data_IF_569389817291
#
_entry.id   IF_569389817291
#
_cell.length_a   1.000
_cell.length_b   1.000
_cell.length_c   1.000
_cell.angle_alpha   90.00
_cell.angle_beta   90.00
_cell.angle_gamma   90.00
#
_symmetry.space_group_name_H-M   'P 1'
#
loop_
_entity.id
_entity.type
_entity.pdbx_description
1 polymer ?
#
# COMPACT_ATOMS: atom_id res chain seq x y z
N UNK A 1 -62.38 -25.54 -9.10
CA UNK A 1 -62.61 -24.50 -9.78
C UNK A 1 -62.58 -23.16 -9.45
N UNK A 2 -62.03 -22.09 -10.42
CA UNK A 2 -61.97 -20.39 -10.34
C UNK A 2 -61.71 -19.88 -9.24
N UNK A 3 -60.96 -19.25 -8.66
CA UNK A 3 -60.58 -18.14 -9.59
C UNK A 3 -61.34 -16.79 -10.15
N UNK A 4 -61.60 -16.08 -9.69
CA UNK A 4 -61.25 -14.03 -10.30
C UNK A 4 -61.35 -13.56 -8.80
N UNK A 5 -61.32 -11.95 -8.73
CA UNK A 5 -59.78 -11.62 -9.05
C UNK A 5 -59.91 -10.02 -8.84
N UNK A 6 -58.71 -9.22 -9.01
CA UNK A 6 -58.95 -7.47 -8.96
C UNK A 6 -58.61 -7.14 -7.36
N UNK A 7 -58.14 -6.63 -6.72
CA UNK A 7 -56.52 -5.58 -7.31
C UNK A 7 -56.81 -3.90 -7.44
N UNK A 8 -56.46 -3.42 -6.42
CA UNK A 8 -55.43 -1.91 -6.48
C UNK A 8 -55.41 -1.50 -4.90
N UNK A 9 -53.86 -0.59 -4.90
CA UNK A 9 -53.63 -0.06 -3.90
C UNK A 9 -51.97 0.13 -4.02
N UNK A 10 -51.16 0.53 -4.47
CA UNK A 10 -49.86 0.55 -4.77
C UNK A 10 -49.46 2.16 -4.44
N UNK A 11 -48.73 2.36 -2.90
CA UNK A 11 -48.06 3.29 -2.52
C UNK A 11 -46.72 2.92 -2.92
N UNK A 12 -45.85 3.52 -3.91
CA UNK A 12 -44.28 3.14 -3.77
C UNK A 12 -43.03 4.73 -3.94
N UNK A 13 -42.51 4.61 -2.65
CA UNK A 13 -41.49 5.35 -2.41
C UNK A 13 -40.51 4.45 -2.18
N UNK A 14 -39.54 5.59 -3.49
CA UNK A 14 -38.46 4.73 -3.36
C UNK A 14 -37.32 5.24 -2.98
N UNK A 15 -36.54 4.41 -1.61
CA UNK A 15 -35.44 4.49 -1.25
C UNK A 15 -34.70 2.91 -1.15
N UNK A 16 -33.62 3.08 -1.43
CA UNK A 16 -33.16 1.41 -1.58
C UNK A 16 -31.43 1.50 -1.26
N UNK A 17 -31.42 2.09 -0.01
CA UNK A 17 -29.55 2.56 0.33
C UNK A 17 -29.25 1.84 1.58
N UNK A 18 -29.07 0.66 1.83
CA UNK A 18 -28.95 0.15 3.38
C UNK A 18 -27.49 0.76 3.69
N UNK A 19 -27.71 1.38 4.81
CA UNK A 19 -26.71 1.74 5.58
C UNK A 19 -27.18 1.07 7.23
N UNK A 20 -26.47 -0.40 6.97
CA UNK A 20 -26.65 -0.80 8.34
C UNK A 20 -25.71 0.11 9.16
N UNK A 21 -26.13 0.71 10.21
CA UNK A 21 -25.94 1.44 11.54
C UNK A 21 -26.98 0.21 12.35
N UNK A 22 -25.33 -0.53 12.78
CA UNK A 22 -25.79 -1.62 13.73
C UNK A 22 -25.03 -1.19 14.92
N UNK A 23 -26.30 -1.05 15.94
CA UNK A 23 -26.34 -0.61 17.38
C UNK A 23 -25.11 -0.47 17.96
N UNK A 24 -24.91 0.12 18.69
CA UNK A 24 -24.40 0.25 20.26
C UNK A 24 -25.26 -0.06 21.16
N UNK A 25 -25.11 -1.14 21.44
CA UNK A 25 -25.45 -1.55 22.80
C UNK A 25 -24.61 -2.36 23.85
N UNK A 26 -24.72 -1.99 24.83
CA UNK A 26 -24.02 -2.37 26.47
C UNK A 26 -22.92 -2.52 26.43
N UNK A 27 -21.80 -1.89 27.36
CA UNK A 27 -20.77 -1.86 27.64
C UNK A 27 -20.97 -2.71 28.51
N UNK A 28 -20.39 -4.55 28.63
CA UNK A 28 -19.52 -5.11 29.68
C UNK A 28 -19.29 -5.98 29.27
N UNK A 29 -17.79 -6.68 29.57
CA UNK A 29 -17.31 -8.19 29.54
C UNK A 29 -16.58 -8.22 27.63
N UNK A 30 -15.02 -8.18 28.20
CA UNK A 30 -14.26 -8.83 27.13
C UNK A 30 -14.07 -10.02 27.11
N UNK A 31 -13.74 -10.52 26.06
CA UNK A 31 -13.21 -11.81 25.82
C UNK A 31 -11.94 -11.87 24.92
N UNK A 32 -11.46 -13.23 25.59
CA UNK A 32 -9.79 -13.11 24.93
C UNK A 32 -9.60 -14.02 24.18
N UNK A 33 -8.76 -14.15 22.73
CA UNK A 33 -8.46 -15.09 22.37
C UNK A 33 -7.66 -16.16 22.89
N UNK A 34 -8.30 -17.49 23.30
CA UNK A 34 -7.21 -18.63 23.57
C UNK A 34 -6.00 -18.84 23.49
N UNK A 35 -5.01 -18.61 23.84
CA UNK A 35 -3.60 -18.61 23.77
C UNK A 35 -2.77 -17.73 22.59
N UNK A 36 -3.59 -16.82 22.46
CA UNK A 36 -2.98 -15.39 21.47
C UNK A 36 -2.35 -14.36 22.58
N UNK A 37 -1.51 -13.62 22.41
CA UNK A 37 -0.84 -12.44 23.09
C UNK A 37 -0.56 -11.60 22.57
N UNK A 38 -0.48 -9.85 22.66
CA UNK A 38 -0.07 -9.15 21.76
C UNK A 38 0.97 -8.53 23.20
N UNK A 39 2.33 -7.46 23.04
CA UNK A 39 3.20 -7.27 23.35
C UNK A 39 3.11 -5.47 23.71
N UNK A 40 3.64 -4.62 24.92
CA UNK A 40 3.71 -3.42 24.25
C UNK A 40 4.32 -2.93 23.57
N UNK A 41 5.50 -3.50 22.88
CA UNK A 41 6.53 -3.54 21.81
C UNK A 41 5.70 -3.55 20.68
N UNK A 42 4.70 -3.77 20.01
CA UNK A 42 3.62 -4.41 18.53
C UNK A 42 3.92 -5.98 18.76
N UNK A 43 4.29 -6.99 19.24
CA UNK A 43 4.53 -8.18 18.94
C UNK A 43 3.89 -8.51 19.17
N UNK A 44 3.33 -9.43 18.30
CA UNK A 44 2.38 -11.03 18.76
C UNK A 44 2.60 -12.02 18.91
N UNK A 45 2.17 -12.82 19.72
CA UNK A 45 2.47 -14.54 20.57
C UNK A 45 0.95 -15.35 19.84
N UNK A 46 1.96 -16.43 18.85
CA UNK A 46 0.26 -17.22 18.59
C UNK A 46 0.12 -18.43 19.23
N UNK A 47 -0.80 -19.09 19.57
CA UNK A 47 -0.84 -19.59 20.19
C UNK A 47 -0.31 -21.09 20.33
N UNK A 48 0.75 -21.55 19.21
CA UNK A 48 1.87 -22.24 19.48
C UNK A 48 3.09 -21.35 19.61
N UNK A 49 3.00 -20.22 20.25
CA UNK A 49 4.05 -19.84 21.09
C UNK A 49 5.16 -18.95 20.22
N UNK A 50 4.91 -19.21 18.54
CA UNK A 50 5.56 -17.84 17.71
C UNK A 50 5.58 -16.33 17.96
N UNK A 51 6.39 -15.82 18.31
CA UNK A 51 6.47 -14.41 18.43
C UNK A 51 6.77 -13.90 17.25
N UNK A 52 6.27 -12.67 16.60
CA UNK A 52 6.20 -12.07 15.31
C UNK A 52 5.94 -10.64 15.53
N UNK A 53 6.13 -9.39 14.52
CA UNK A 53 5.30 -8.40 14.82
C UNK A 53 4.32 -8.33 13.04
N UNK A 54 4.16 -9.45 13.20
CA UNK A 54 2.56 -9.99 11.77
C UNK A 54 3.67 -9.71 10.72
N UNK A 55 2.50 -9.50 9.39
CA UNK A 55 3.39 -9.21 8.09
C UNK A 55 2.90 -8.15 7.43
N UNK A 56 3.55 -7.12 7.12
CA UNK A 56 3.16 -5.82 6.24
C UNK A 56 2.50 -5.62 5.56
N UNK A 57 1.32 -5.32 5.45
CA UNK A 57 0.34 -4.72 4.38
C UNK A 57 0.82 -3.77 3.22
N UNK A 58 0.46 -3.75 1.72
CA UNK A 58 0.71 -3.05 0.79
C UNK A 58 -0.29 -1.32 1.97
N UNK A 59 -0.60 -1.14 2.70
CA UNK A 59 -1.04 0.04 3.11
C UNK A 59 0.42 0.34 3.97
N UNK A 60 0.83 -0.30 4.57
CA UNK A 60 1.84 -0.09 5.35
C UNK A 60 1.83 -0.39 6.47
N UNK A 61 0.64 -0.76 7.38
CA UNK A 61 0.13 -1.56 8.67
C UNK A 61 0.98 -3.07 9.05
N UNK A 62 0.97 -3.48 9.89
CA UNK A 62 1.05 -4.77 10.19
C UNK A 62 0.14 -5.29 10.87
N UNK A 63 -0.24 -6.96 10.08
CA UNK A 63 -1.33 -7.04 10.48
C UNK A 63 -1.07 -8.76 10.58
N UNK A 64 -1.95 -9.45 11.24
CA UNK A 64 -2.12 -11.16 11.69
C UNK A 64 -3.20 -11.57 11.16
N UNK A 65 -3.54 -13.25 10.96
CA UNK A 65 -4.47 -13.68 10.62
C UNK A 65 -4.86 -14.39 12.40
N UNK A 66 -6.20 -14.47 12.61
CA UNK A 66 -6.34 -14.99 13.63
C UNK A 66 -7.75 -15.64 13.52
N UNK A 67 -7.62 -16.91 13.50
CA UNK A 67 -8.60 -17.91 12.75
C UNK A 67 -8.78 -16.84 10.93
N UNK A 68 -10.09 -17.03 10.76
CA UNK A 68 -10.29 -16.35 9.58
C UNK A 68 -10.55 -14.78 9.53
N UNK A 69 -10.27 -14.71 10.10
CA UNK A 69 -10.16 -13.07 10.00
C UNK A 69 -9.00 -12.10 10.23
N UNK A 70 -8.44 -11.18 9.32
CA UNK A 70 -7.14 -10.33 9.28
C UNK A 70 -7.56 -9.56 10.20
N UNK A 71 -6.45 -9.19 11.56
CA UNK A 71 -6.35 -8.34 12.27
C UNK A 71 -5.04 -7.39 12.24
N UNK A 72 -5.19 -5.65 12.42
CA UNK A 72 -4.67 -4.85 12.44
C UNK A 72 -3.48 -4.43 14.01
N UNK A 73 -2.40 -5.31 14.17
CA UNK A 73 -1.81 -5.21 15.47
C UNK A 73 -1.75 -3.87 15.86
N UNK A 74 -1.68 -2.60 15.59
CA UNK A 74 -1.78 -1.75 16.25
C UNK A 74 -3.19 -1.55 17.16
N UNK A 75 -4.21 -2.15 16.26
CA UNK A 75 -5.91 -2.04 17.15
C UNK A 75 -5.83 -3.23 18.30
N UNK A 76 -4.91 -4.37 18.21
CA UNK A 76 -4.71 -5.40 19.20
C UNK A 76 -4.39 -4.65 20.02
N UNK A 77 -2.84 -3.64 20.35
CA UNK A 77 -1.96 -3.42 21.25
C UNK A 77 -2.70 -2.81 21.42
N UNK A 78 -3.49 -1.38 21.27
CA UNK A 78 -4.79 -0.08 21.43
C UNK A 78 -5.88 -1.21 22.59
N UNK A 79 -6.44 -1.92 22.11
CA UNK A 79 -7.32 -2.74 22.48
C UNK A 79 -6.62 -3.03 23.91
N UNK A 80 -6.06 -3.46 24.09
CA UNK A 80 -5.40 -4.59 25.00
C UNK A 80 -4.56 -3.60 26.40
N UNK A 81 -4.14 -2.81 26.02
CA UNK A 81 -2.71 -1.98 26.75
C UNK A 81 -3.58 -0.19 26.70
N UNK A 82 -3.96 -0.12 25.81
CA UNK A 82 -5.00 1.29 26.17
C UNK A 82 -6.44 1.65 26.77
N UNK A 83 -6.52 2.31 27.36
CA UNK A 83 -7.89 2.62 28.13
C UNK A 83 -8.97 2.88 26.80
N UNK A 84 -10.28 2.90 26.70
CA UNK A 84 -11.34 2.90 26.11
C UNK A 84 -11.21 4.67 26.13
N UNK A 85 -11.43 4.93 24.83
CA UNK A 85 -11.35 6.94 24.99
C UNK A 85 -12.59 6.70 25.40
N UNK A 86 -12.82 8.10 26.36
CA UNK A 86 -13.91 8.76 27.22
C UNK A 86 -14.74 9.33 26.05
N UNK A 87 -14.32 9.67 25.01
CA UNK A 87 -15.33 10.13 23.80
C UNK A 87 -15.85 8.83 22.72
N UNK A 88 -17.05 8.28 22.49
CA UNK A 88 -17.13 7.12 21.49
C UNK A 88 -16.55 7.88 20.53
N UNK A 89 -16.35 8.77 20.00
CA UNK A 89 -16.17 9.61 18.57
C UNK A 89 -14.41 9.12 18.02
N UNK A 90 -14.19 8.58 19.43
CA UNK A 90 -12.57 8.78 19.08
C UNK A 90 -12.09 7.11 19.15
N UNK A 91 -12.71 6.30 18.75
CA UNK A 91 -12.13 5.01 18.54
C UNK A 91 -11.13 4.76 17.09
N UNK A 92 -10.81 5.89 16.43
CA UNK A 92 -9.30 5.78 15.84
C UNK A 92 -7.79 5.77 16.26
N UNK A 93 -7.67 4.16 16.01
CA UNK A 93 -5.67 4.49 16.25
C UNK A 93 -4.96 5.34 15.26
N UNK A 94 -4.47 6.26 16.07
CA UNK A 94 -3.31 7.02 15.48
C UNK A 94 -2.20 6.33 15.68
N UNK A 95 -1.35 7.02 14.82
CA UNK A 95 0.39 6.69 15.15
C UNK A 95 1.02 7.92 15.69
N UNK A 96 1.39 8.09 16.84
CA UNK A 96 2.51 9.39 16.66
C UNK A 96 3.60 10.15 15.96
N UNK A 97 3.97 8.72 15.86
CA UNK A 97 5.30 8.98 14.75
C UNK A 97 5.26 9.04 12.95
N UNK A 98 3.72 9.22 12.82
CA UNK A 98 3.49 8.62 11.52
C UNK A 98 3.90 7.20 10.89
N UNK A 99 4.55 6.10 11.61
CA UNK A 99 5.29 5.23 11.14
C UNK A 99 4.14 4.44 11.22
N UNK A 100 3.26 4.03 10.46
CA UNK A 100 2.05 2.28 10.50
C UNK A 100 2.66 1.12 10.88
N UNK A 101 3.89 0.95 10.83
CA UNK A 101 4.82 -0.17 11.29
C UNK A 101 5.31 -0.03 12.69
N UNK A 102 5.66 0.87 13.37
CA UNK A 102 5.79 1.21 14.61
C UNK A 102 4.07 0.89 15.40
N UNK A 103 4.20 -0.39 16.13
CA UNK A 103 3.05 -0.85 17.01
C UNK A 103 3.24 -0.78 18.45
N UNK A 104 4.31 -0.18 18.77
CA UNK A 104 4.65 0.27 20.27
C UNK A 104 3.49 0.94 20.81
N UNK A 105 3.23 0.53 22.17
CA UNK A 105 2.07 1.36 22.51
C UNK A 105 2.09 2.94 22.97
N UNK A 106 3.25 3.25 23.39
CA UNK A 106 3.39 4.58 23.44
C UNK A 106 3.49 5.70 22.31
N UNK A 107 3.55 4.65 21.09
CA UNK A 107 3.18 5.46 19.64
C UNK A 107 1.68 5.26 19.53
N UNK A 108 0.90 4.52 19.81
CA UNK A 108 -0.15 4.64 19.86
C UNK A 108 -1.54 5.43 20.34
N UNK A 109 -2.52 6.19 19.94
CA UNK A 109 -3.60 6.81 20.89
C UNK A 109 -4.91 6.93 20.09
N UNK A 110 -5.99 7.02 20.85
CA UNK A 110 -7.00 6.60 20.31
C UNK A 110 -7.31 8.31 20.00
N UNK A 111 -7.88 8.79 18.92
CA UNK A 111 -8.27 9.61 18.06
C UNK A 111 -9.74 9.83 17.40
N UNK A 112 -10.22 11.06 17.24
CA UNK A 112 -11.35 11.12 16.42
C UNK A 112 -10.72 11.08 14.86
N UNK A 113 -12.05 10.87 13.97
CA UNK A 113 -11.59 10.91 12.51
C UNK A 113 -10.93 12.36 12.35
N UNK A 114 -11.28 13.27 12.35
CA UNK A 114 -10.62 14.64 12.48
C UNK A 114 -9.62 15.08 12.96
N UNK A 115 -8.96 14.51 14.11
CA UNK A 115 -7.83 15.00 14.44
C UNK A 115 -6.70 14.43 14.02
N UNK A 116 -7.48 13.16 13.54
CA UNK A 116 -6.19 12.25 13.09
C UNK A 116 -6.37 12.75 11.57
N UNK A 117 -6.97 12.89 10.63
CA UNK A 117 -6.73 13.77 9.40
C UNK A 117 -5.96 15.30 9.46
N UNK A 118 -5.90 16.01 10.52
CA UNK A 118 -5.44 17.16 11.29
C UNK A 118 -3.95 16.65 11.44
N UNK A 119 -4.00 15.90 12.10
CA UNK A 119 -2.17 15.06 12.35
C UNK A 119 -1.84 14.62 11.19
N UNK A 120 -2.03 14.23 10.39
CA UNK A 120 -1.79 13.86 8.89
C UNK A 120 -1.37 14.78 7.92
N UNK A 121 -2.31 15.97 8.06
CA UNK A 121 -1.77 16.95 7.86
C UNK A 121 -0.22 17.74 7.82
N UNK A 122 -0.67 18.00 9.29
CA UNK A 122 1.14 18.89 9.68
C UNK A 122 1.92 17.90 9.87
N UNK A 123 1.82 16.88 10.07
CA UNK A 123 3.31 15.92 9.97
C UNK A 123 3.57 15.19 9.29
N UNK A 124 2.86 14.38 8.41
CA UNK A 124 2.89 13.86 7.00
C UNK A 124 4.28 14.82 6.18
N UNK A 125 5.42 14.51 5.40
CA UNK A 125 6.02 14.92 4.48
C UNK A 125 5.89 14.87 3.11
N UNK A 126 4.92 13.68 3.06
CA UNK A 126 4.37 13.44 1.62
C UNK A 126 3.31 14.15 1.25
N UNK A 127 2.25 14.47 2.13
CA UNK A 127 1.34 15.14 2.15
C UNK A 127 1.42 16.66 1.10
N UNK A 128 2.76 16.99 1.76
CA UNK A 128 3.37 18.60 1.38
C UNK A 128 4.24 18.90 0.26
N UNK A 129 4.28 17.47 -0.40
CA UNK A 129 5.08 16.97 -1.78
C UNK A 129 3.84 16.53 -2.68
N UNK A 130 2.93 16.61 -2.61
CA UNK A 130 1.67 16.05 -3.47
C UNK A 130 0.83 17.34 -3.71
N UNK A 131 1.16 18.68 -3.58
CA UNK A 131 0.66 20.00 -4.11
C UNK A 131 1.01 19.80 -5.40
N UNK A 132 0.44 19.38 -6.72
CA UNK A 132 0.78 19.30 -7.87
C UNK A 132 0.72 21.28 -8.32
N UNK A 133 2.31 21.21 -8.74
CA UNK A 133 2.65 22.20 -9.59
C UNK A 133 2.00 23.21 -10.62
N UNK A 134 1.43 24.19 -10.10
CA UNK A 134 -0.06 24.62 -10.74
C UNK A 134 0.72 24.44 -12.39
N UNK A 135 -0.88 24.43 -13.72
CA UNK A 135 -0.22 24.52 -14.78
C UNK A 135 0.08 25.66 -15.19
N UNK A 136 0.96 26.58 -15.62
CA UNK A 136 1.32 27.83 -15.99
C UNK A 136 0.91 28.09 -17.07
N UNK A 137 0.64 29.26 -17.26
CA UNK A 137 -0.55 29.70 -18.35
C UNK A 137 -0.36 31.20 -18.59
N UNK A 138 -0.18 31.10 -20.31
CA UNK A 138 -0.21 32.56 -21.10
C UNK A 138 -1.35 33.43 -20.92
N UNK A 139 -1.04 34.43 -20.91
CA UNK A 139 -2.71 35.38 -21.05
C UNK A 139 -2.33 36.46 -21.61
N UNK A 140 -3.05 37.12 -22.52
CA UNK A 140 -2.88 38.33 -22.70
C UNK A 140 -4.47 39.42 -22.79
N UNK A 141 -4.39 40.47 -22.79
CA UNK A 141 -5.62 41.30 -22.93
C UNK A 141 -6.11 40.98 -24.87
N UNK A 142 -7.07 41.04 -25.14
CA UNK A 142 -8.10 41.01 -26.37
C UNK A 142 -7.11 41.95 -26.79
N UNK A 143 -6.70 42.28 -28.02
CA UNK A 143 -5.93 43.07 -29.06
C UNK A 143 -4.11 43.47 -29.06
N UNK A 144 -3.98 42.56 -27.66
CA UNK A 144 -2.35 43.15 -27.63
C UNK A 144 -1.75 41.55 -28.38
N UNK A 145 -0.60 41.93 -28.84
CA UNK A 145 0.36 40.67 -29.37
C UNK A 145 0.88 39.89 -27.99
N UNK A 146 1.23 40.41 -27.38
CA UNK A 146 2.30 40.26 -26.06
C UNK A 146 1.85 39.22 -25.48
N UNK A 147 2.63 37.91 -24.62
CA UNK A 147 1.68 36.97 -23.91
C UNK A 147 2.56 37.05 -23.10
N UNK A 148 1.77 37.40 -21.85
CA UNK A 148 2.47 37.25 -20.38
C UNK A 148 2.37 36.04 -19.27
N UNK A 149 3.35 35.08 -19.02
CA UNK A 149 3.00 33.92 -18.05
C UNK A 149 2.92 34.67 -16.76
N UNK A 150 2.42 33.34 -15.89
CA UNK A 150 1.92 32.89 -14.61
C UNK A 150 2.24 31.50 -14.74
N UNK A 151 2.92 31.24 -12.98
CA UNK A 151 3.25 30.18 -13.07
C UNK A 151 1.70 29.05 -12.44
N UNK A 152 1.25 29.70 -12.19
CA UNK A 152 -0.35 28.71 -12.20
C UNK A 152 -1.66 29.73 -13.05
N UNK A 153 -2.72 28.80 -13.50
CA UNK A 153 -4.11 29.15 -13.76
C UNK A 153 -4.56 29.87 -12.22
N UNK A 154 -3.98 29.53 -11.45
CA UNK A 154 -4.53 30.12 -9.84
C UNK A 154 -4.19 31.49 -9.71
N UNK A 155 -2.58 31.75 -9.90
CA UNK A 155 -1.89 33.16 -9.66
C UNK A 155 -2.81 34.18 -11.18
N UNK A 156 -2.99 33.50 -11.93
CA UNK A 156 -3.50 34.14 -13.14
C UNK A 156 -4.62 34.87 -13.03
N UNK A 157 -6.16 33.72 -11.98
CA UNK A 157 -6.99 34.53 -12.00
C UNK A 157 -7.19 35.24 -10.67
N UNK A 158 -6.03 34.99 -10.17
CA UNK A 158 -6.50 35.96 -8.78
C UNK A 158 -5.90 37.82 -9.30
N UNK A 159 -4.76 37.44 -9.77
CA UNK A 159 -4.14 38.65 -10.90
C UNK A 159 -4.90 39.77 -11.52
N UNK A 160 -6.20 38.71 -12.40
CA UNK A 160 -6.59 39.37 -13.39
C UNK A 160 -8.66 39.93 -12.78
N UNK A 161 -8.28 39.16 -11.61
CA UNK A 161 -9.83 38.75 -11.34
C UNK A 161 -10.86 37.90 -12.31
N UNK A 162 -10.33 36.74 -13.11
CA UNK A 162 -11.12 36.48 -13.90
C UNK A 162 -11.17 35.22 -12.86
N UNK A 163 -12.38 34.45 -13.17
CA UNK A 163 -12.97 33.11 -12.61
C UNK A 163 -11.81 32.26 -13.18
N UNK A 164 -11.06 31.51 -11.33
CA UNK A 164 -10.32 30.38 -12.12
C UNK A 164 -10.59 29.20 -13.17
N UNK A 165 -11.72 28.74 -13.60
CA UNK A 165 -12.67 27.93 -14.34
C UNK A 165 -12.65 28.48 -15.57
N UNK A 166 -12.97 29.83 -15.72
CA UNK A 166 -12.78 30.64 -17.03
C UNK A 166 -11.29 30.25 -18.17
N UNK A 167 -10.15 30.65 -17.18
CA UNK A 167 -8.80 30.71 -17.09
C UNK A 167 -8.40 28.92 -17.69
N UNK A 168 -9.41 27.86 -17.19
CA UNK A 168 -9.01 26.41 -17.95
C UNK A 168 -10.21 26.36 -18.66
N UNK A 169 -10.89 26.68 -18.92
CA UNK A 169 -12.20 26.95 -20.10
C UNK A 169 -11.18 27.60 -21.88
N UNK A 170 -10.65 28.61 -21.27
CA UNK A 170 -10.25 28.96 -21.90
C UNK A 170 -8.53 28.26 -22.43
N UNK A 171 -7.80 27.96 -21.79
CA UNK A 171 -6.93 26.86 -21.81
C UNK A 171 -6.91 25.60 -22.41
N UNK A 172 -8.28 25.07 -22.72
CA UNK A 172 -9.43 23.84 -22.98
C UNK A 172 -10.12 24.30 -24.61
N UNK A 173 -9.98 25.60 -24.98
CA UNK A 173 -10.80 25.85 -26.12
C UNK A 173 -11.65 25.68 -26.09
N UNK A 174 -12.44 25.55 -24.70
CA UNK A 174 -13.93 25.55 -24.53
C UNK A 174 -14.79 26.87 -24.69
N UNK A 175 -13.92 27.88 -24.26
CA UNK A 175 -13.75 29.34 -24.29
C UNK A 175 -13.37 30.29 -24.92
N UNK A 176 -13.67 31.45 -26.17
CA UNK A 176 -12.55 31.97 -26.43
C UNK A 176 -11.98 32.67 -25.42
N UNK A 177 -12.68 33.99 -24.66
CA UNK A 177 -12.26 34.85 -23.95
C UNK A 177 -12.75 34.88 -22.49
N UNK A 178 -12.53 35.66 -21.09
CA UNK A 178 -12.82 35.61 -20.00
C UNK A 178 -12.79 37.68 -19.94
N UNK A 179 -14.10 38.23 -19.67
CA UNK A 179 -14.14 39.42 -18.80
C UNK A 179 -13.67 39.82 -17.43
N UNK A 180 -12.86 40.60 -17.79
CA UNK A 180 -13.01 40.96 -15.50
C UNK A 180 -12.20 42.38 -15.87
N UNK A 181 -13.17 43.30 -15.12
CA UNK A 181 -12.41 44.76 -14.97
C UNK A 181 -12.81 45.72 -16.17
N UNK A 182 -13.67 45.22 -17.10
CA UNK A 182 -13.81 46.31 -18.45
C UNK A 182 -13.27 45.42 -19.38
N UNK A 183 -12.32 44.57 -19.35
CA UNK A 183 -11.18 44.08 -20.19
C UNK A 183 -11.37 42.35 -20.68
N UNK A 184 -11.59 42.39 -21.86
CA UNK A 184 -11.40 40.74 -22.47
C UNK A 184 -9.87 40.07 -22.52
N UNK A 185 -9.90 39.51 -22.09
CA UNK A 185 -8.41 38.29 -21.99
C UNK A 185 -9.01 36.90 -22.53
N UNK A 186 -7.62 36.68 -23.18
CA UNK A 186 -7.04 35.30 -23.49
C UNK A 186 -6.47 34.17 -23.09
N UNK A 187 -6.81 33.08 -22.66
CA UNK A 187 -5.60 32.10 -21.97
C UNK A 187 -5.36 31.02 -23.02
N UNK A 188 -4.20 30.62 -22.83
CA UNK A 188 -3.42 29.59 -23.43
C UNK A 188 -2.24 28.50 -22.30
N UNK A 189 -2.43 27.64 -22.56
CA UNK A 189 -1.42 26.75 -21.50
C UNK A 189 -0.08 27.36 -22.08
N UNK A 190 0.81 27.36 -21.03
CA UNK A 190 1.96 28.03 -20.86
C UNK A 190 2.75 26.54 -21.81
N UNK A 191 3.60 26.40 -22.55
CA UNK A 191 4.87 25.29 -23.08
C UNK A 191 5.32 24.70 -21.66
N UNK A 192 5.57 23.70 -21.57
CA UNK A 192 6.36 23.33 -20.37
C UNK A 192 7.87 23.70 -20.77
N UNK A 193 9.03 24.12 -19.69
CA UNK A 193 10.27 25.02 -20.18
C UNK A 193 10.85 23.09 -20.06
N UNK A 194 10.49 22.67 -19.83
CA UNK A 194 11.42 21.43 -19.27
C UNK A 194 11.38 20.12 -20.24
N UNK A 195 10.98 20.49 -21.80
CA UNK A 195 11.36 19.52 -22.92
C UNK A 195 12.77 19.31 -22.93
N UNK A 196 13.35 18.35 -22.99
CA UNK A 196 14.81 18.58 -23.10
C UNK A 196 15.00 18.29 -25.04
N UNK A 197 15.68 18.95 -25.25
CA UNK A 197 15.48 19.43 -27.15
C UNK A 197 15.40 18.16 -28.11
N UNK A 198 15.54 17.20 -27.72
CA UNK A 198 16.05 15.43 -28.40
C UNK A 198 14.72 15.06 -28.22
N UNK A 199 13.84 15.09 -27.59
CA UNK A 199 12.63 14.08 -27.47
C UNK A 199 12.71 13.83 -28.64
N UNK A 200 12.14 12.35 -28.63
CA UNK A 200 11.91 11.97 -30.19
C UNK A 200 10.12 11.58 -30.27
N UNK A 201 9.15 11.93 -31.04
CA UNK A 201 8.26 10.59 -30.96
C UNK A 201 7.81 10.02 -32.15
N UNK A 202 7.40 8.81 -31.50
CA UNK A 202 7.19 7.69 -32.94
C UNK A 202 5.90 7.29 -32.55
N UNK A 203 5.16 6.58 -33.47
CA UNK A 203 3.77 6.10 -33.22
C UNK A 203 3.98 4.79 -32.91
N UNK A 204 3.41 4.37 -31.67
CA UNK A 204 3.37 3.41 -30.45
C UNK A 204 3.30 2.01 -31.37
N UNK A 205 4.42 0.74 -31.37
CA UNK A 205 4.21 -0.41 -31.59
C UNK A 205 4.43 -1.70 -30.53
N UNK A 206 3.86 -2.27 -30.31
CA UNK A 206 3.66 -3.37 -28.98
C UNK A 206 4.13 -4.80 -29.82
N UNK A 207 5.06 -5.69 -28.72
CA UNK A 207 5.45 -6.96 -29.49
C UNK A 207 4.20 -7.59 -29.62
N UNK A 208 4.04 -8.37 -30.67
CA UNK A 208 3.44 -9.29 -31.77
C UNK A 208 2.79 -8.71 -31.53
N UNK A 209 2.21 -7.43 -32.34
CA UNK A 209 1.55 -6.44 -32.91
C UNK A 209 1.64 -6.10 -34.36
N UNK A 210 1.54 -6.47 -35.49
CA UNK A 210 2.26 -5.74 -36.89
C UNK A 210 1.87 -4.74 -37.53
N UNK A 211 0.86 -3.80 -36.60
CA UNK A 211 0.73 -2.41 -37.23
C UNK A 211 0.92 -1.74 -35.60
N UNK A 212 1.01 -0.73 -36.03
CA UNK A 212 1.15 0.35 -34.87
C UNK A 212 -0.21 0.63 -34.00
N UNK A 213 -0.06 1.20 -32.51
CA UNK A 213 -1.28 1.64 -31.77
C UNK A 213 -2.40 2.73 -32.68
N UNK A 214 -3.36 2.63 -33.22
CA UNK A 214 -4.18 3.35 -33.67
C UNK A 214 -3.97 5.03 -32.67
N UNK A 215 -3.97 6.12 -33.04
CA UNK A 215 -4.02 7.15 -32.37
C UNK A 215 -2.74 7.10 -30.93
N UNK A 216 -1.72 6.51 -31.09
CA UNK A 216 -0.56 6.75 -29.72
C UNK A 216 -0.04 6.80 -30.46
N UNK A 217 1.28 7.78 -29.50
CA UNK A 217 2.67 8.09 -29.98
C UNK A 217 2.90 8.09 -28.93
N UNK A 218 4.19 7.43 -28.87
CA UNK A 218 5.56 7.28 -27.44
C UNK A 218 6.13 8.15 -27.45
N UNK A 219 7.08 8.42 -26.88
CA UNK A 219 8.41 9.40 -26.68
C UNK A 219 9.84 8.65 -26.37
N UNK A 220 11.00 8.82 -26.56
CA UNK A 220 11.87 8.31 -25.98
C UNK A 220 12.21 8.36 -24.81
N UNK A 221 11.31 9.30 -24.16
CA UNK A 221 11.79 9.59 -22.48
C UNK A 221 10.84 8.78 -21.86
N UNK A 222 10.05 7.83 -22.57
CA UNK A 222 8.73 6.83 -22.12
C UNK A 222 7.59 7.82 -21.92
N UNK A 223 7.06 8.92 -22.42
CA UNK A 223 5.78 9.43 -22.31
C UNK A 223 4.70 8.65 -23.50
N UNK A 224 3.29 9.47 -23.35
CA UNK A 224 2.39 8.64 -24.32
C UNK A 224 1.50 9.80 -24.73
N UNK A 225 1.20 10.11 -25.77
CA UNK A 225 0.09 10.80 -26.40
C UNK A 225 -0.58 10.47 -27.27
N UNK A 226 -2.75 11.14 -27.59
CA UNK A 226 -3.27 10.56 -27.99
C UNK A 226 -3.13 11.72 -29.15
N UNK A 227 -2.17 12.32 -29.22
CA UNK A 227 -2.33 13.45 -30.57
C UNK A 227 -0.69 13.35 -31.16
N UNK A 228 -1.21 13.51 -32.23
CA UNK A 228 -0.19 13.09 -33.58
C UNK A 228 0.55 14.42 -33.50
N UNK A 229 0.38 15.56 -33.25
CA UNK A 229 1.06 17.00 -33.69
C UNK A 229 1.70 18.08 -32.48
N UNK A 230 1.08 17.43 -31.52
CA UNK A 230 0.90 18.83 -30.56
C UNK A 230 1.06 17.70 -29.00
N UNK A 231 2.47 17.86 -28.46
CA UNK A 231 2.74 16.78 -27.32
C UNK A 231 2.32 17.47 -25.80
N UNK A 232 1.81 18.70 -25.66
CA UNK A 232 1.47 18.82 -24.57
C UNK A 232 0.70 18.70 -23.59
N UNK A 233 -0.06 18.11 -23.71
CA UNK A 233 -1.02 16.73 -22.89
C UNK A 233 -0.27 15.71 -23.09
N UNK A 234 1.20 15.19 -23.47
CA UNK A 234 1.76 14.32 -23.60
C UNK A 234 1.68 13.68 -21.36
N UNK A 235 1.24 12.52 -21.35
CA UNK A 235 1.54 11.89 -20.09
C UNK A 235 2.22 10.50 -19.77
N UNK A 236 2.42 10.18 -18.76
CA UNK A 236 3.46 8.87 -18.42
C UNK A 236 2.60 7.88 -18.33
N UNK A 237 1.74 8.03 -18.96
CA UNK A 237 0.50 6.65 -18.49
C UNK A 237 -0.15 6.96 -17.03
N UNK A 238 -0.76 5.26 -16.58
CA UNK A 238 -1.50 5.19 -15.23
C UNK A 238 0.03 4.44 -14.73
N UNK A 239 0.25 4.97 -13.49
CA UNK A 239 0.97 4.31 -12.32
C UNK A 239 0.20 2.89 -11.98
N UNK A 240 0.47 1.87 -11.73
CA UNK A 240 0.01 0.73 -11.33
C UNK A 240 0.59 0.54 -10.08
N UNK A 241 -0.01 -0.39 -9.01
CA UNK A 241 0.28 -0.69 -7.59
C UNK A 241 1.70 -1.45 -7.84
N UNK A 242 2.18 -2.87 -8.83
CA UNK A 242 3.27 -3.05 -8.84
C UNK A 242 4.37 -2.35 -9.82
N UNK A 243 4.10 -0.61 -9.69
CA UNK A 243 5.51 0.22 -10.39
C UNK A 243 5.15 0.41 -11.83
N UNK A 244 4.23 -0.14 -12.40
CA UNK A 244 5.06 0.05 -13.98
C UNK A 244 3.92 0.91 -14.25
N UNK A 245 3.72 1.47 -15.48
CA UNK A 245 2.90 2.10 -16.34
C UNK A 245 2.08 1.43 -17.08
N UNK A 246 0.91 2.08 -17.29
CA UNK A 246 -0.14 1.76 -18.58
C UNK A 246 -0.84 2.34 -18.89
N UNK A 247 -1.23 2.45 -20.16
CA UNK A 247 -2.15 2.89 -20.87
C UNK A 247 -2.96 2.52 -21.95
N UNK A 248 -4.57 2.65 -21.82
CA UNK A 248 -5.78 1.92 -22.28
C UNK A 248 -5.90 2.79 -23.74
N UNK A 249 -6.06 1.84 -24.99
CA UNK A 249 -6.74 2.36 -25.93
C UNK A 249 -7.05 1.07 -26.72
N UNK A 250 -8.78 1.59 -26.73
CA UNK A 250 -9.91 0.20 -27.57
C UNK A 250 -10.33 -0.51 -26.66
N UNK A 251 -10.47 0.14 -25.58
CA UNK A 251 -10.86 -1.08 -24.50
C UNK A 251 -9.64 -2.17 -23.73
N UNK A 252 -8.23 -1.97 -24.50
CA UNK A 252 -7.12 -2.75 -24.65
C UNK A 252 -6.22 -2.04 -23.22
N UNK A 253 -5.48 -2.57 -22.44
CA UNK A 253 -4.24 -2.10 -22.10
C UNK A 253 -3.33 -2.46 -22.19
N UNK A 254 -1.90 -1.24 -22.23
CA UNK A 254 -0.99 -1.53 -23.06
C UNK A 254 0.30 -0.82 -22.57
N UNK A 255 1.09 -2.20 -21.55
CA UNK A 255 2.46 -1.82 -20.90
C UNK A 255 3.50 -0.26 -21.55
N UNK A 256 3.26 0.46 -20.72
CA UNK A 256 4.04 1.80 -21.28
C UNK A 256 6.13 1.41 -21.73
N UNK A 257 6.33 0.55 -20.76
CA UNK A 257 8.00 0.22 -20.95
C UNK A 257 8.14 -0.46 -22.48
N UNK A 258 6.89 -1.30 -23.02
CA UNK A 258 7.13 -2.40 -23.61
C UNK A 258 6.83 -1.44 -24.94
N UNK A 259 5.58 -0.52 -25.13
CA UNK A 259 5.45 0.45 -25.93
C UNK A 259 6.93 0.94 -27.03
N UNK A 260 7.43 1.93 -25.42
CA UNK A 260 8.92 2.24 -25.99
C UNK A 260 10.17 1.20 -26.20
N UNK A 261 10.21 -0.08 -25.64
CA UNK A 261 11.14 -1.24 -26.39
C UNK A 261 10.66 -0.99 -27.66
N UNK A 262 9.54 -1.76 -27.95
CA UNK A 262 8.97 -1.76 -29.24
C UNK A 262 9.31 -1.06 -30.43
N UNK A 263 8.70 0.46 -29.79
CA UNK A 263 9.22 1.48 -30.90
C UNK A 263 10.52 2.28 -30.93
N UNK A 264 11.46 2.10 -29.86
CA UNK A 264 12.72 2.48 -29.97
C UNK A 264 14.06 1.24 -30.08
N UNK A 265 13.63 -0.20 -29.87
CA UNK A 265 14.35 -0.89 -29.19
C UNK A 265 13.94 -1.85 -30.76
N UNK A 266 13.13 -2.12 -31.22
CA UNK A 266 12.59 -2.56 -31.96
C UNK A 266 11.81 -4.02 -31.74
N UNK A 267 11.34 -4.96 -32.68
CA UNK A 267 11.00 -6.40 -31.90
C UNK A 267 12.23 -6.84 -31.55
N UNK A 268 11.56 -8.15 -30.27
CA UNK A 268 12.81 -8.82 -29.35
C UNK A 268 12.95 -10.04 -30.59
N UNK A 269 13.96 -10.43 -30.25
CA UNK A 269 14.83 -11.31 -30.79
C UNK A 269 14.08 -12.96 -30.83
N UNK A 270 13.02 -13.14 -29.22
CA UNK A 270 12.13 -13.93 -29.31
C UNK A 270 10.91 -13.62 -28.75
N UNK A 271 10.05 -14.04 -29.00
CA UNK A 271 8.78 -13.62 -28.13
C UNK A 271 9.00 -14.20 -26.67
N UNK A 272 9.74 -14.74 -26.51
CA UNK A 272 9.90 -14.82 -24.76
C UNK A 272 10.77 -13.81 -23.84
N UNK A 273 11.19 -13.08 -24.46
CA UNK A 273 11.90 -11.80 -24.26
C UNK A 273 11.18 -11.21 -23.21
N UNK A 274 11.51 -10.13 -22.05
CA UNK A 274 10.87 -9.48 -21.24
C UNK A 274 11.47 -8.24 -21.48
N UNK A 275 10.88 -7.35 -20.79
CA UNK A 275 11.32 -6.18 -21.38
C UNK A 275 12.15 -5.57 -19.54
N UNK A 276 13.39 -4.98 -19.42
CA UNK A 276 13.73 -5.39 -18.22
C UNK A 276 14.42 -3.64 -17.77
N UNK A 277 14.34 -3.02 -16.69
CA UNK A 277 14.02 -1.74 -16.25
C UNK A 277 15.99 -1.76 -16.25
N UNK A 278 17.09 -0.92 -16.67
CA UNK A 278 18.68 -1.21 -15.45
C UNK A 278 18.54 -0.87 -14.44
N UNK A 279 17.81 0.32 -14.48
CA UNK A 279 18.02 1.14 -12.99
C UNK A 279 16.66 0.41 -12.12
N UNK A 280 16.54 -0.73 -12.18
CA UNK A 280 15.06 -1.25 -11.33
C UNK A 280 14.17 -0.49 -11.52
N UNK A 281 13.96 0.98 -11.69
CA UNK A 281 12.56 1.80 -11.60
C UNK A 281 11.68 1.52 -12.77
N UNK A 282 10.56 0.53 -12.34
CA UNK A 282 9.62 -0.20 -12.91
C UNK A 282 8.73 1.74 -13.74
N UNK A 283 8.97 2.51 -13.01
CA UNK A 283 8.41 3.79 -13.41
C UNK A 283 9.09 4.85 -14.63
N UNK A 284 10.42 4.23 -14.76
CA UNK A 284 11.44 4.78 -15.61
C UNK A 284 11.63 3.81 -16.77
N UNK A 285 10.62 4.75 -17.92
CA UNK A 285 10.27 4.29 -19.16
C UNK A 285 11.25 5.13 -20.23
N UNK A 286 12.64 5.32 -19.69
CA UNK A 286 13.40 5.89 -20.84
C UNK A 286 13.79 5.15 -21.77
N UNK A 287 14.25 5.25 -23.00
CA UNK A 287 14.34 3.90 -24.12
C UNK A 287 15.68 3.38 -23.38
N UNK A 288 16.56 4.14 -22.95
CA UNK A 288 17.98 3.82 -22.68
C UNK A 288 18.22 2.75 -21.66
N UNK A 289 16.89 3.01 -20.53
CA UNK A 289 16.96 2.38 -19.33
C UNK A 289 16.30 1.15 -19.75
N UNK A 290 15.69 1.19 -20.47
CA UNK A 290 14.65 -0.65 -21.06
C UNK A 290 16.02 -1.41 -21.83
N UNK A 291 15.70 -2.51 -21.81
CA UNK A 291 16.61 -3.68 -22.42
C UNK A 291 15.59 -4.89 -23.11
N UNK A 292 16.05 -5.77 -23.64
CA UNK A 292 14.97 -7.03 -24.02
C UNK A 292 16.22 -7.92 -22.84
N UNK A 293 15.64 -8.64 -22.18
CA UNK A 293 16.55 -10.26 -21.09
C UNK A 293 15.53 -11.37 -21.66
N UNK A 294 16.13 -12.33 -21.69
CA UNK A 294 15.63 -13.85 -21.74
C UNK A 294 15.37 -14.03 -20.22
N UNK A 295 14.27 -14.74 -20.14
CA UNK A 295 14.10 -15.55 -18.98
C UNK A 295 14.82 -16.06 -17.92
N UNK A 296 15.82 -17.15 -18.56
CA UNK A 296 17.18 -17.19 -17.58
C UNK A 296 17.81 -16.07 -17.25
N UNK A 297 18.24 -15.09 -17.99
CA UNK A 297 18.91 -13.73 -18.03
C UNK A 297 18.07 -13.17 -16.50
N UNK A 298 16.86 -12.81 -16.82
CA UNK A 298 16.40 -12.32 -15.64
C UNK A 298 15.90 -12.73 -13.94
N UNK A 299 15.80 -13.97 -14.53
CA UNK A 299 16.45 -14.56 -13.53
C UNK A 299 18.01 -14.64 -12.47
N UNK A 300 19.03 -14.70 -13.37
CA UNK A 300 20.33 -14.86 -13.11
C UNK A 300 20.46 -13.07 -12.48
N UNK A 301 20.12 -12.09 -13.26
CA UNK A 301 19.94 -10.57 -12.63
C UNK A 301 19.08 -10.75 -11.14
N UNK A 302 18.10 -11.16 -11.24
CA UNK A 302 17.36 -11.51 -9.93
C UNK A 302 17.96 -12.42 -9.02
N UNK A 303 18.85 -13.34 -9.42
CA UNK A 303 19.80 -14.01 -8.42
C UNK A 303 21.10 -13.56 -7.60
N UNK A 304 21.56 -12.80 -8.50
CA UNK A 304 22.77 -12.06 -8.36
C UNK A 304 22.76 -10.77 -7.65
N UNK A 305 21.20 -10.40 -7.84
CA UNK A 305 21.09 -8.81 -7.00
C UNK A 305 19.85 -9.37 -5.35
N UNK A 306 19.47 -10.46 -5.12
CA UNK A 306 19.43 -10.62 -4.51
C UNK A 306 20.32 -10.93 -2.73
N UNK A 307 20.00 -9.81 -2.06
CA UNK A 307 20.47 -9.52 -0.88
C UNK A 307 20.19 -10.88 0.04
N UNK A 308 21.01 -11.43 0.87
CA UNK A 308 20.62 -12.77 1.95
C UNK A 308 19.51 -12.16 2.43
N UNK A 309 18.30 -12.42 2.07
CA UNK A 309 16.94 -11.96 3.04
C UNK A 309 17.50 -13.19 4.11
N UNK A 310 16.94 -12.76 4.96
CA UNK A 310 17.21 -13.13 6.64
C UNK A 310 16.20 -14.20 6.28
N UNK A 311 16.30 -15.29 6.05
CA UNK A 311 15.35 -16.66 6.22
C UNK A 311 15.18 -16.75 8.07
N UNK A 312 14.12 -16.47 8.28
CA UNK A 312 13.86 -16.89 9.51
C UNK A 312 14.69 -18.46 9.78
N UNK A 313 15.96 -18.01 10.26
CA UNK A 313 16.84 -18.89 11.42
C UNK A 313 15.79 -18.40 12.48
N UNK A 314 15.63 -19.94 13.35
CA UNK A 314 15.19 -19.62 14.77
C UNK A 314 15.95 -20.31 15.41
N UNK A 315 17.06 -19.62 16.34
CA UNK A 315 17.74 -19.61 17.17
C UNK A 315 17.41 -20.70 18.28
N UNK A 316 18.04 -21.68 18.96
CA UNK A 316 17.05 -23.34 19.15
C UNK A 316 18.62 -22.95 21.18
N UNK A 317 17.74 -22.90 22.07
CA UNK A 317 18.88 -23.50 23.38
C UNK A 317 18.57 -24.89 23.18
N UNK A 318 19.73 -25.44 23.55
CA UNK A 318 19.95 -26.83 23.71
C UNK A 318 20.64 -27.41 24.90
N UNK A 319 20.23 -28.04 25.94
CA UNK A 319 20.81 -28.53 27.43
C UNK A 319 21.04 -29.90 27.17
N UNK A 320 21.65 -30.37 27.90
CA UNK A 320 22.39 -31.67 27.82
C UNK A 320 21.65 -32.40 29.64
N UNK A 321 20.71 -33.35 29.68
CA UNK A 321 19.71 -33.98 30.76
C UNK A 321 20.77 -34.34 31.84
N UNK A 322 21.97 -34.38 31.52
CA UNK A 322 22.97 -34.40 32.69
C UNK A 322 24.14 -33.40 33.06
N UNK A 323 24.22 -32.34 32.62
CA UNK A 323 24.97 -31.49 33.18
C UNK A 323 24.11 -30.37 33.23
N UNK A 324 23.92 -29.65 34.82
CA UNK A 324 22.53 -28.78 35.25
C UNK A 324 22.44 -27.32 35.04
N UNK A 325 23.58 -26.78 34.94
CA UNK A 325 23.77 -25.27 34.34
C UNK A 325 24.04 -24.00 32.92
N UNK A 326 24.00 -24.88 31.79
CA UNK A 326 24.12 -24.34 31.00
C UNK A 326 23.73 -24.59 29.58
N UNK A 327 22.80 -23.77 28.87
CA UNK A 327 22.46 -23.78 27.69
C UNK A 327 23.02 -23.48 26.81
N UNK A 328 23.11 -24.34 25.69
CA UNK A 328 23.94 -23.46 24.44
C UNK A 328 23.19 -23.21 23.48
N UNK A 329 23.74 -22.25 22.93
CA UNK A 329 23.12 -21.45 21.99
C UNK A 329 23.49 -21.60 20.64
N UNK A 330 22.64 -21.76 19.57
CA UNK A 330 22.96 -22.24 18.29
C UNK A 330 21.89 -21.69 17.58
N UNK A 331 22.46 -20.90 16.63
CA UNK A 331 22.46 -19.84 15.11
C UNK A 331 20.73 -20.45 14.53
N UNK A 332 20.78 -21.92 14.52
CA UNK A 332 19.20 -22.58 13.72
C UNK A 332 19.33 -23.53 14.26
N UNK A 333 18.21 -24.47 14.14
CA UNK A 333 17.72 -25.89 14.51
C UNK A 333 18.97 -26.57 13.36
N UNK A 334 19.53 -26.33 12.19
CA UNK A 334 20.06 -27.43 11.47
C UNK A 334 21.94 -27.45 12.17
N UNK A 335 22.07 -25.91 12.72
CA UNK A 335 23.28 -26.14 13.62
C UNK A 335 23.19 -26.72 14.70
N UNK A 336 22.17 -26.98 15.62
CA UNK A 336 21.82 -27.95 17.00
C UNK A 336 21.99 -28.90 16.39
N UNK A 337 21.11 -29.48 15.09
CA UNK A 337 21.27 -30.36 14.51
C UNK A 337 22.68 -31.59 14.52
N UNK A 338 23.39 -30.34 13.94
CA UNK A 338 24.87 -30.87 13.20
C UNK A 338 25.57 -31.30 14.60
N UNK A 339 24.87 -30.74 15.82
CA UNK A 339 25.88 -30.74 16.94
C UNK A 339 25.48 -31.98 17.86
N UNK A 340 24.38 -31.70 18.10
CA UNK A 340 23.70 -33.13 18.93
C UNK A 340 23.28 -34.39 17.83
N UNK A 341 23.43 -34.55 16.58
CA UNK A 341 23.26 -35.80 15.66
C UNK A 341 22.19 -35.72 15.82
N UNK A 342 20.51 -34.88 16.44
CA UNK A 342 19.00 -35.17 16.03
C UNK A 342 18.82 -34.84 14.53
N UNK A 343 17.71 -35.51 14.66
CA UNK A 343 16.89 -34.90 13.12
C UNK A 343 16.46 -33.68 13.64
N UNK A 344 16.55 -32.45 12.85
CA UNK A 344 15.99 -31.04 12.71
C UNK A 344 14.66 -30.74 13.40
N UNK A 345 13.74 -32.28 13.30
CA UNK A 345 12.42 -32.31 12.99
C UNK A 345 12.10 -32.24 14.30
N UNK A 346 12.86 -33.49 15.05
CA UNK A 346 12.96 -33.98 16.58
C UNK A 346 13.01 -32.61 17.20
N UNK A 347 14.11 -32.16 16.92
CA UNK A 347 14.41 -30.84 17.42
C UNK A 347 13.02 -29.67 17.59
N UNK A 348 12.54 -29.77 16.61
CA UNK A 348 11.62 -28.71 16.17
C UNK A 348 10.33 -29.01 17.18
N UNK A 349 10.45 -30.65 17.20
CA UNK A 349 9.11 -30.94 17.97
C UNK A 349 8.93 -31.04 19.48
N UNK A 350 9.89 -31.27 20.27
CA UNK A 350 10.98 -30.59 21.86
C UNK A 350 10.38 -29.20 21.80
N UNK A 351 11.15 -28.36 21.02
CA UNK A 351 10.78 -26.83 21.13
C UNK A 351 9.61 -26.87 21.00
N UNK A 352 8.57 -27.54 21.01
CA UNK A 352 7.06 -26.59 20.60
C UNK A 352 6.07 -28.07 21.28
N UNK A 353 6.82 -28.67 22.50
CA UNK A 353 6.58 -29.35 23.60
C UNK A 353 5.24 -30.56 22.89
N UNK A 354 5.70 -30.69 21.68
CA UNK A 354 4.55 -31.69 20.72
C UNK A 354 4.90 -33.45 21.05
N UNK A 355 6.42 -33.09 21.71
CA UNK A 355 7.18 -34.54 22.31
C UNK A 355 7.72 -34.34 23.22
N UNK A 356 7.48 -34.83 24.06
CA UNK A 356 8.34 -34.99 26.06
C UNK A 356 10.18 -34.94 25.70
N UNK A 357 10.32 -35.16 24.99
CA UNK A 357 11.65 -35.76 24.77
C UNK A 357 12.47 -36.30 25.33
N UNK A 358 11.72 -37.50 26.24
CA UNK A 358 12.12 -38.72 26.76
C UNK A 358 12.64 -39.45 26.29
N UNK A 359 13.29 -39.32 25.00
CA UNK A 359 13.69 -40.61 24.26
C UNK A 359 15.40 -39.85 24.05
N UNK A 360 15.34 -39.14 23.89
CA UNK A 360 16.71 -38.43 23.43
C UNK A 360 17.55 -37.47 24.92
N UNK A 361 18.92 -37.31 25.48
CA UNK A 361 19.30 -36.89 26.32
C UNK A 361 19.81 -35.47 26.37
N UNK A 362 18.82 -34.52 25.47
CA UNK A 362 18.55 -33.44 25.66
C UNK A 362 17.54 -32.90 25.28
N UNK A 363 17.49 -31.53 26.36
CA UNK A 363 16.19 -30.86 26.10
C UNK A 363 16.40 -29.68 25.53
N UNK A 364 15.67 -29.17 24.50
CA UNK A 364 15.50 -27.85 23.82
C UNK A 364 14.16 -27.40 23.82
N UNK A 365 14.91 -25.61 23.54
CA UNK A 365 13.74 -24.71 23.27
C UNK A 365 14.29 -24.10 22.35
N UNK A 366 12.85 -23.01 21.77
CA UNK A 366 13.43 -22.01 20.94
C UNK A 366 13.92 -20.86 21.63
N UNK A 367 15.18 -20.14 21.12
CA UNK A 367 15.68 -19.09 21.87
C UNK A 367 14.92 -18.24 21.56
N UNK A 368 14.59 -17.66 22.88
CA UNK A 368 13.58 -16.32 22.99
C UNK A 368 14.15 -15.35 22.40
N UNK A 369 12.84 -15.01 21.13
CA UNK A 369 13.83 -13.52 20.89
C UNK A 369 14.25 -12.63 21.62
N UNK A 370 14.56 -11.69 21.99
CA UNK A 370 15.13 -10.91 22.94
C UNK A 370 13.73 -10.17 23.84
N UNK A 371 13.63 -11.11 24.70
CA UNK A 371 12.85 -10.37 25.87
C UNK A 371 13.46 -8.96 26.22
N UNK A 372 12.66 -7.55 25.53
CA UNK A 372 13.21 -6.87 25.51
C UNK A 372 12.84 -6.19 26.63
N UNK A 373 13.60 -5.04 27.22
CA UNK A 373 13.20 -4.67 28.13
C UNK A 373 11.67 -4.01 28.71
N UNK A 374 11.23 -4.16 29.89
CA UNK A 374 9.81 -3.78 30.06
C UNK A 374 8.81 -4.17 28.67
N UNK A 375 9.27 -5.21 28.19
CA UNK A 375 8.04 -6.02 27.30
C UNK A 375 7.32 -6.64 28.41
N UNK A 376 5.74 -5.80 28.71
CA UNK A 376 4.57 -6.77 28.79
C UNK A 376 3.45 -7.14 27.82
N UNK A 377 3.49 -8.82 28.26
CA UNK A 377 2.46 -9.33 27.48
C UNK A 377 0.82 -9.60 27.66
N UNK A 378 0.00 -9.08 26.75
CA UNK A 378 -1.46 -9.10 27.09
C UNK A 378 -2.35 -10.13 26.16
N UNK A 379 -3.12 -10.81 26.84
CA UNK A 379 -4.08 -11.65 25.77
C UNK A 379 -4.95 -10.64 24.70
N UNK A 380 -4.67 -11.16 23.62
CA UNK A 380 -5.32 -10.12 22.27
C UNK A 380 -7.59 -10.26 22.62
N UNK A 381 -7.60 -9.42 22.82
CA UNK A 381 -8.69 -8.78 22.66
C UNK A 381 -9.47 -8.20 21.67
N UNK A 382 -10.44 -9.30 21.19
CA UNK A 382 -11.14 -9.32 19.76
C UNK A 382 -12.35 -8.47 19.70
N UNK A 383 -12.86 -7.41 18.95
CA UNK A 383 -14.67 -6.75 18.96
C UNK A 383 -15.24 -7.68 18.42
N UNK A 384 -16.23 -7.66 19.47
CA UNK A 384 -17.83 -8.13 19.44
C UNK A 384 -17.62 -9.38 19.84
N UNK A 385 -17.55 -9.75 20.60
CA UNK A 385 -17.63 -11.02 21.44
C UNK A 385 -17.92 -11.32 22.67
N UNK A 386 -19.48 -11.88 23.22
CA UNK A 386 -19.83 -12.35 24.36
C UNK A 386 -19.41 -13.44 25.16
N UNK A 387 -19.92 -13.10 26.69
CA UNK A 387 -19.89 -14.58 27.37
C UNK A 387 -20.39 -15.69 27.34
N UNK A 388 -20.24 -16.79 27.65
CA UNK A 388 -21.55 -17.48 28.63
C UNK A 388 -20.89 -17.39 29.52
N UNK A 389 -22.07 -17.74 30.73
CA UNK A 389 -22.14 -17.27 32.58
C UNK A 389 -21.24 -18.45 32.96
N UNK A 390 -20.15 -17.72 33.78
CA UNK A 390 -19.74 -18.74 35.24
C UNK A 390 -20.68 -18.54 36.13
N UNK A 391 -21.01 -20.32 36.33
CA UNK A 391 -21.84 -20.86 37.18
C UNK A 391 -20.95 -20.71 38.96
N UNK A 392 -21.65 -19.82 39.58
CA UNK A 392 -21.10 -19.76 41.21
C UNK A 392 -21.97 -19.97 41.77
N UNK A 393 -23.21 -21.38 41.92
CA UNK A 393 -23.34 -21.54 43.53
C UNK A 393 -22.56 -21.89 44.63
N UNK A 394 -22.34 -20.93 45.33
CA UNK A 394 -22.01 -21.60 46.79
C UNK A 394 -22.96 -20.99 47.25
N UNK A 395 -23.32 -21.54 48.72
CA UNK A 395 -24.65 -22.48 49.45
C UNK A 395 -24.10 -20.92 50.79
N UNK A 396 -25.54 -20.45 51.44
CA UNK A 396 -26.01 -20.30 52.28
C UNK A 396 -27.09 -21.10 52.87
#
# INVERSE_FOLDING_TARGET
MLQIGSARGVFATRYGIPQRLLGCILLQERCSSTGWHVSSHGRVKTRGGIVSYGTLTGAGYRAVSIGKKLCLVHRLVAAAFLDPPSDPSCWQVNHTDNDRANNHVTNLQYVSNAENQKHSHCTNPSRRKGGAKGRAVLWRPCGEEAWTRCDSQAEAARLLGVWRAAVSHCCRGVMRRSLANGVWYEFKSAPTLDLPRDEIWQPARYPGVSRPITNLMVSSLGRVSQTRRHFDDASWGTRMADGYHLVVREARGFLVHRLVAATFLGEPNSLDCQVNHKDRNRGNNHMENLEYVTPSESIRHALLQRTPKSRNRKPVQGRFLGDQKLWLEFESLKAAAAYTGLNPRTISRICRELDSGSSVPWQFRFSSKEQLPGEEWRPVVLEGAKRPGCGFTLVA
#
